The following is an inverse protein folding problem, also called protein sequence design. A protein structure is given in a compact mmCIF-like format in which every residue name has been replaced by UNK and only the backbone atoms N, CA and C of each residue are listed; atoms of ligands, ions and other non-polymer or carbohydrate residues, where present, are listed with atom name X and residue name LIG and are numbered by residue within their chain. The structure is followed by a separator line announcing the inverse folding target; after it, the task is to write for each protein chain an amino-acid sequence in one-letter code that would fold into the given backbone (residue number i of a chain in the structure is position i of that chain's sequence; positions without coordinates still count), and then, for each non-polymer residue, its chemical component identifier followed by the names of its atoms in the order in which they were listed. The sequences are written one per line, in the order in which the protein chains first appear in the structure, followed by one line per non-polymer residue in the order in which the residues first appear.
data_IF_871193834933
#
_entry.id   IF_871193834933
#
_cell.length_a   1.000
_cell.length_b   1.000
_cell.length_c   1.000
_cell.angle_alpha   90.00
_cell.angle_beta   90.00
_cell.angle_gamma   90.00
#
_symmetry.space_group_name_H-M   'P 1'
#
loop_
_entity.id
_entity.type
_entity.pdbx_description
1 polymer ?
#
# COMPACT_ATOMS: atom_id res chain seq x y z
N UNK A 1 2.95 -6.57 -11.55
CA UNK A 1 3.64 -8.03 -12.79
C UNK A 1 3.40 -9.37 -12.42
N UNK A 2 4.36 -10.01 -11.33
CA UNK A 2 4.63 -11.25 -10.78
C UNK A 2 2.94 -11.75 -10.10
N UNK A 3 2.29 -11.00 -9.09
CA UNK A 3 0.83 -11.28 -8.91
C UNK A 3 0.06 -11.56 -9.96
N UNK A 4 -0.06 -11.05 -11.03
CA UNK A 4 -0.71 -10.91 -12.14
C UNK A 4 -0.56 -12.13 -13.04
N UNK A 5 0.44 -12.50 -13.42
CA UNK A 5 0.95 -13.83 -13.85
C UNK A 5 0.19 -15.21 -13.36
N UNK A 6 0.76 -14.98 -11.77
CA UNK A 6 0.30 -15.83 -11.06
C UNK A 6 -1.47 -15.55 -10.70
N UNK A 7 -2.09 -15.30 -10.86
CA UNK A 7 -3.63 -15.15 -10.71
C UNK A 7 -4.14 -16.15 -12.20
N UNK A 8 -3.30 -15.42 -13.30
CA UNK A 8 -3.92 -16.21 -14.62
C UNK A 8 -3.35 -17.02 -14.30
N UNK A 9 -2.30 -17.29 -14.54
CA UNK A 9 -1.71 -18.72 -13.96
C UNK A 9 -2.48 -20.03 -12.97
N UNK A 10 -3.12 -19.87 -12.09
CA UNK A 10 -4.13 -20.05 -11.13
C UNK A 10 -5.45 -20.01 -11.99
N UNK A 11 -5.64 -19.89 -12.89
CA UNK A 11 -7.27 -19.19 -13.16
C UNK A 11 -6.98 -20.50 -14.72
N UNK A 12 -6.08 -20.34 -15.33
CA UNK A 12 -5.70 -21.35 -15.88
C UNK A 12 -5.45 -22.65 -15.87
N UNK A 13 -4.71 -23.16 -15.04
CA UNK A 13 -4.52 -24.39 -14.44
C UNK A 13 -6.10 -24.89 -13.39
N UNK A 14 -6.86 -24.05 -13.06
CA UNK A 14 -8.05 -24.74 -12.65
C UNK A 14 -8.96 -25.38 -13.75
N UNK A 15 -8.91 -24.43 -14.99
CA UNK A 15 -9.47 -24.89 -16.38
C UNK A 15 -8.92 -25.98 -16.72
N UNK A 16 -7.62 -25.98 -16.89
CA UNK A 16 -7.05 -27.08 -17.97
C UNK A 16 -6.91 -28.52 -16.67
N UNK A 17 -7.05 -28.55 -15.65
CA UNK A 17 -7.63 -29.92 -14.83
C UNK A 17 -5.98 -30.80 -14.91
N UNK A 18 -5.14 -30.56 -14.75
CA UNK A 18 -3.71 -31.33 -14.52
C UNK A 18 -3.37 -31.28 -13.38
N UNK A 19 -3.01 -32.63 -12.85
CA UNK A 19 -2.40 -32.35 -10.97
C UNK A 19 -1.14 -32.01 -11.03
N UNK A 20 -0.20 -32.19 -11.98
CA UNK A 20 0.98 -31.34 -11.50
C UNK A 20 1.12 -29.65 -12.15
N UNK A 21 0.52 -29.38 -12.71
CA UNK A 21 0.16 -27.87 -12.50
C UNK A 21 -0.61 -27.58 -12.08
N UNK A 22 -1.69 -28.15 -10.89
CA UNK A 22 -2.24 -28.19 -9.38
C UNK A 22 -1.01 -27.47 -8.54
N UNK A 23 -0.60 -28.03 -8.30
CA UNK A 23 0.64 -27.79 -7.23
C UNK A 23 1.63 -26.82 -7.33
N UNK A 24 1.90 -26.63 -8.34
CA UNK A 24 2.82 -25.14 -9.00
C UNK A 24 1.94 -23.91 -9.00
N UNK A 25 0.68 -24.33 -9.03
CA UNK A 25 0.14 -22.95 -8.90
C UNK A 25 -0.31 -22.91 -7.48
N UNK A 26 -0.71 -24.16 -6.88
CA UNK A 26 -0.82 -24.07 -5.28
C UNK A 26 0.26 -22.81 -4.53
N UNK A 27 1.45 -23.25 -4.96
CA UNK A 27 2.73 -22.63 -4.28
C UNK A 27 3.11 -21.07 -5.03
N UNK A 28 2.44 -20.57 -6.36
CA UNK A 28 2.58 -19.27 -7.05
C UNK A 28 1.29 -18.71 -6.31
N UNK A 29 0.31 -19.20 -5.95
CA UNK A 29 -0.95 -18.65 -5.19
C UNK A 29 -0.52 -18.10 -3.69
N UNK A 30 0.24 -19.15 -2.94
CA UNK A 30 0.42 -18.37 -2.19
C UNK A 30 1.90 -17.79 -1.57
N UNK A 31 2.33 -17.61 -2.61
CA UNK A 31 3.34 -16.44 -3.07
C UNK A 31 2.30 -15.27 -2.93
N UNK A 32 1.71 -15.08 -3.72
CA UNK A 32 1.10 -13.90 -4.05
C UNK A 32 0.17 -13.55 -3.18
N UNK A 33 -0.42 -14.28 -2.18
CA UNK A 33 -1.18 -14.11 -0.97
C UNK A 33 -0.21 -13.56 -0.12
N UNK A 34 0.80 -13.90 0.02
CA UNK A 34 2.11 -13.32 1.14
C UNK A 34 2.32 -12.30 0.22
N UNK A 35 2.28 -11.91 -0.63
CA UNK A 35 2.77 -10.28 -1.46
C UNK A 35 1.47 -9.04 -0.98
N UNK A 36 0.68 -9.80 -1.36
CA UNK A 36 -0.89 -8.99 -1.18
C UNK A 36 -0.82 -8.65 0.52
N UNK A 37 -0.24 -9.40 1.12
CA UNK A 37 -0.52 -9.18 2.63
C UNK A 37 1.04 -8.47 2.92
N UNK A 38 1.59 -8.61 2.56
CA UNK A 38 2.76 -7.67 2.84
C UNK A 38 2.52 -5.99 2.28
N UNK A 39 2.11 -5.83 1.02
CA UNK A 39 1.13 -4.45 0.55
C UNK A 39 0.51 -3.98 1.61
N UNK A 40 -0.38 -5.02 2.51
CA UNK A 40 -1.91 -4.77 3.01
C UNK A 40 -0.74 -3.85 4.23
N UNK A 41 0.27 -4.82 4.75
CA UNK A 41 0.69 -4.21 5.80
C UNK A 41 1.47 -2.79 5.67
N UNK A 42 2.13 -2.91 4.80
CA UNK A 42 2.56 -1.73 4.31
C UNK A 42 1.47 -0.39 4.77
N UNK A 43 1.07 -0.17 3.87
CA UNK A 43 -0.59 0.85 4.06
C UNK A 43 -0.97 1.11 5.26
N UNK A 44 -0.82 -0.11 5.90
CA UNK A 44 -1.93 0.38 7.33
C UNK A 44 -0.57 0.59 7.66
N UNK A 45 0.43 0.67 7.83
CA UNK A 45 1.79 1.38 8.55
C UNK A 45 1.68 2.50 8.42
N UNK A 46 1.74 2.87 6.65
CA UNK A 46 1.60 4.72 6.55
C UNK A 46 0.54 5.28 7.07
N UNK A 47 -1.21 4.92 6.92
CA UNK A 47 -2.20 5.38 7.81
C UNK A 47 -1.90 5.88 9.72
N UNK A 48 -1.21 4.59 10.23
CA UNK A 48 -1.05 4.54 11.48
C UNK A 48 0.35 5.75 11.78
N UNK A 49 1.37 5.91 10.89
CA UNK A 49 2.18 6.98 11.05
C UNK A 49 2.22 8.03 10.76
N UNK A 50 0.73 8.15 9.97
CA UNK A 50 -0.05 9.42 9.48
C UNK A 50 -0.76 10.17 10.58
N UNK A 51 -1.63 8.96 11.07
CA UNK A 51 -2.38 9.37 12.54
C UNK A 51 -1.63 9.58 13.52
N UNK A 52 -0.48 8.89 14.06
CA UNK A 52 0.44 9.05 15.56
C UNK A 52 0.83 10.52 15.30
N UNK A 53 1.53 11.51 13.58
CA UNK A 53 1.65 12.13 13.45
C UNK A 53 0.87 13.41 13.80
N UNK A 54 -0.33 13.25 14.01
CA UNK A 54 -1.37 14.40 13.97
C UNK A 54 -1.81 13.76 15.33
N UNK A 55 -1.29 12.65 16.14
CA UNK A 55 -1.19 13.53 17.80
C UNK A 55 0.10 14.12 18.37
N UNK A 56 0.43 13.45 17.48
CA UNK A 56 2.15 14.45 17.75
C UNK A 56 1.72 16.24 18.04
N UNK A 57 1.37 16.24 16.92
CA UNK A 57 0.94 17.67 16.70
C UNK A 57 0.05 18.12 17.65
N UNK A 58 -0.97 17.60 18.03
CA UNK A 58 -2.45 17.85 19.16
C UNK A 58 -1.65 17.55 20.21
N UNK A 59 -0.39 17.23 20.82
CA UNK A 59 -0.06 17.21 22.36
C UNK A 59 0.91 18.13 22.36
N UNK A 60 1.74 18.46 21.29
CA UNK A 60 2.82 20.00 21.08
C UNK A 60 1.73 20.80 20.98
N UNK A 61 0.72 21.34 20.62
CA UNK A 61 0.18 22.40 20.54
C UNK A 61 -0.82 22.25 22.10
N UNK A 62 -1.01 21.87 22.91
CA UNK A 62 -1.52 21.63 24.15
C UNK A 62 -0.20 22.09 25.13
N UNK A 63 0.79 21.82 24.94
CA UNK A 63 2.18 22.15 25.31
C UNK A 63 2.39 23.40 25.43
N UNK A 64 2.33 23.60 24.13
CA UNK A 64 2.68 25.16 23.85
C UNK A 64 1.72 26.32 24.96
N UNK A 65 0.69 25.56 24.82
CA UNK A 65 -0.34 26.38 25.59
C UNK A 65 -0.37 26.62 27.37
N UNK A 66 0.61 25.52 27.45
CA UNK A 66 0.59 25.18 29.10
C UNK A 66 2.04 25.88 29.45
N UNK A 67 2.92 26.12 28.58
CA UNK A 67 4.44 26.41 29.14
C UNK A 67 4.32 28.27 28.85
N UNK A 68 4.69 28.48 30.19
CA UNK A 68 4.75 30.17 30.21
C UNK A 68 6.18 30.45 30.29
N UNK A 69 7.38 29.49 29.76
CA UNK A 69 8.50 30.61 29.39
C UNK A 69 8.44 30.52 27.90
N UNK A 70 8.53 32.14 27.15
CA UNK A 70 8.72 31.95 26.10
C UNK A 70 9.96 31.81 25.06
N UNK A 71 11.30 31.20 25.67
CA UNK A 71 11.35 30.71 24.87
C UNK A 71 11.67 29.43 24.61
N UNK A 72 11.26 28.31 25.70
CA UNK A 72 10.40 27.31 25.23
C UNK A 72 9.32 27.17 24.58
N UNK A 73 8.52 28.08 25.02
CA UNK A 73 7.13 28.20 23.60
C UNK A 73 7.70 28.49 22.68
N UNK A 74 8.63 29.02 21.78
CA UNK A 74 9.23 29.65 20.70
C UNK A 74 9.71 28.48 20.20
N UNK A 75 10.73 27.55 20.75
CA UNK A 75 11.17 26.76 20.31
C UNK A 75 9.91 25.52 19.89
N UNK A 76 8.74 25.28 21.06
CA UNK A 76 7.45 24.24 20.21
C UNK A 76 6.70 25.09 18.99
N UNK A 77 6.48 26.16 19.16
CA UNK A 77 5.83 26.47 17.78
C UNK A 77 6.83 26.50 16.67
N UNK A 78 7.88 26.39 16.66
CA UNK A 78 8.51 26.25 15.60
C UNK A 78 8.73 24.86 15.49
N UNK A 79 8.70 24.16 16.00
CA UNK A 79 8.57 22.71 15.72
C UNK A 79 7.29 21.91 15.36
N UNK A 80 6.40 22.89 15.80
CA UNK A 80 4.90 22.47 15.54
C UNK A 80 4.47 23.20 14.19
N UNK A 81 5.10 23.83 13.74
CA UNK A 81 5.05 24.66 12.59
C UNK A 81 6.00 23.65 11.24
N UNK A 82 7.13 23.35 12.02
CA UNK A 82 8.01 22.43 10.88
C UNK A 82 6.90 20.95 10.89
N UNK A 83 6.32 20.17 11.52
CA UNK A 83 5.62 19.01 11.50
C UNK A 83 4.30 19.18 10.84
N UNK A 84 3.62 20.78 10.93
CA UNK A 84 2.75 20.78 10.00
C UNK A 84 3.14 20.88 8.46
N UNK A 85 4.22 21.80 8.15
CA UNK A 85 4.93 21.88 6.76
C UNK A 85 5.22 20.64 6.17
N UNK A 86 6.11 19.57 7.38
CA UNK A 86 6.49 18.39 6.70
C UNK A 86 5.95 17.55 7.59
N UNK A 87 4.83 16.64 7.24
CA UNK A 87 4.01 15.68 8.28
C UNK A 87 4.61 14.63 7.58
N UNK A 88 5.29 13.43 8.83
CA UNK A 88 5.73 12.79 8.30
C UNK A 88 5.03 11.75 7.52
N UNK A 89 5.13 11.50 6.31
CA UNK A 89 3.96 10.78 5.47
C UNK A 89 4.92 9.42 5.17
N UNK A 90 4.60 8.17 4.79
CA UNK A 90 5.36 7.10 4.35
C UNK A 90 4.92 7.13 2.48
N UNK A 91 6.28 7.59 2.22
CA UNK A 91 6.35 7.91 0.98
C UNK A 91 7.33 7.01 0.22
N UNK A 92 7.50 6.33 -0.78
CA UNK A 92 8.40 5.93 -1.93
C UNK A 92 8.85 6.90 -3.15
N UNK A 93 9.75 7.04 -3.66
CA UNK A 93 10.38 7.38 -4.60
C UNK A 93 9.22 8.41 -5.41
N UNK A 94 8.57 6.97 -5.82
CA UNK A 94 7.36 7.22 -6.81
C UNK A 94 6.13 7.69 -6.40
N UNK A 95 5.18 7.24 -5.48
CA UNK A 95 4.21 7.18 -4.66
C UNK A 95 4.08 7.56 -3.27
N UNK A 96 3.26 8.67 -2.90
CA UNK A 96 2.59 8.22 -1.32
C UNK A 96 2.06 6.87 -1.21
N UNK A 97 2.21 6.52 0.05
CA UNK A 97 1.54 5.34 0.74
C UNK A 97 0.12 5.76 1.50
N UNK A 98 -0.75 5.76 -0.06
CA UNK A 98 -2.47 6.35 0.40
C UNK A 98 -3.23 5.55 -0.20
N UNK A 99 -4.74 5.58 0.41
CA UNK A 99 -5.72 4.80 0.32
C UNK A 99 -6.24 4.88 -2.05
N UNK A 100 -6.04 5.91 -1.90
CA UNK A 100 -6.12 6.56 -3.11
C UNK A 100 -5.03 5.57 -3.91
N UNK A 101 -3.58 5.70 -4.09
CA UNK A 101 -2.66 4.73 -5.20
C UNK A 101 -2.83 3.10 -4.47
N UNK A 102 -3.53 2.18 -3.55
CA UNK A 102 -3.56 1.38 -3.59
C UNK A 102 -4.82 1.26 -4.37
N UNK A 103 -5.68 1.56 -4.38
CA UNK A 103 -7.15 1.59 -5.52
C UNK A 103 -6.80 1.52 -6.91
N UNK A 104 -5.85 2.71 -7.29
CA UNK A 104 -4.92 2.53 -8.35
C UNK A 104 -4.04 1.38 -8.88
N UNK A 105 -3.64 0.98 -7.83
CA UNK A 105 -3.06 0.02 -8.33
C UNK A 105 -3.83 -1.51 -8.48
N UNK A 106 -5.12 -1.32 -7.41
CA UNK A 106 -5.63 -2.34 -7.75
C UNK A 106 -6.14 -2.64 -9.21
N UNK A 107 -7.06 -1.45 -9.52
CA UNK A 107 -7.62 -1.24 -11.18
C UNK A 107 -6.38 -1.08 -11.87
N UNK A 108 -5.31 -1.26 -12.23
CA UNK A 108 -3.94 -1.41 -12.79
C UNK A 108 -4.25 -2.94 -12.92
N UNK A 109 -3.79 -3.88 -11.86
CA UNK A 109 -4.13 -5.38 -11.94
C UNK A 109 -5.25 -6.26 -12.61
N UNK A 110 -6.46 -5.58 -12.67
CA UNK A 110 -7.91 -5.76 -13.01
C UNK A 110 -7.79 -5.76 -14.76
N UNK A 111 -7.45 -4.50 -14.48
CA UNK A 111 -7.13 -3.96 -16.47
C UNK A 111 -6.28 -4.62 -16.95
N UNK A 112 -5.01 -5.20 -16.28
CA UNK A 112 -4.49 -6.08 -17.14
C UNK A 112 -4.48 -7.75 -17.10
N UNK A 113 -5.43 -8.10 -16.37
CA UNK A 113 -6.11 -9.39 -15.96
C UNK A 113 -6.93 -9.54 -17.27
N UNK A 114 -7.64 -8.19 -17.21
CA UNK A 114 -9.03 -8.63 -18.38
C UNK A 114 -8.00 -8.63 -19.47
N UNK A 115 -7.28 -7.79 -20.03
CA UNK A 115 -6.42 -8.04 -21.36
C UNK A 115 -6.01 -9.27 -21.42
N UNK A 116 -5.18 -9.35 -20.41
CA UNK A 116 -4.19 -11.13 -20.64
C UNK A 116 -5.52 -12.34 -21.00
N UNK A 117 -6.98 -12.19 -20.59
CA UNK A 117 -8.21 -13.04 -20.95
C UNK A 117 -8.36 -12.83 -22.40
N UNK A 118 -8.33 -11.37 -22.90
CA UNK A 118 -8.63 -11.64 -23.97
C UNK A 118 -7.91 -11.67 -25.46
N UNK A 119 -6.65 -11.62 -25.06
CA UNK A 119 -5.29 -12.40 -25.71
C UNK A 119 -5.47 -13.36 -25.91
N UNK A 120 -5.92 -14.26 -24.76
CA UNK A 120 -6.19 -15.72 -24.79
C UNK A 120 -7.24 -16.65 -25.57
N UNK A 121 -8.30 -15.63 -25.48
CA UNK A 121 -9.65 -16.30 -26.29
C UNK A 121 -9.33 -15.66 -27.84
N UNK A 122 -8.48 -14.64 -27.82
CA UNK A 122 -8.30 -14.69 -29.64
C UNK A 122 -7.38 -15.69 -30.28
N UNK A 123 -6.32 -16.05 -29.16
CA UNK A 123 -5.44 -16.81 -29.06
C UNK A 123 -6.19 -18.34 -29.86
N UNK A 124 -6.77 -18.90 -29.02
CA UNK A 124 -7.59 -19.93 -29.71
C UNK A 124 -8.73 -20.00 -30.43
N UNK A 125 -9.07 -18.81 -31.43
CA UNK A 125 -9.69 -18.93 -32.71
C UNK A 125 -9.12 -18.87 -33.56
#
# INVERSE_FOLDING_TARGET
MFSIFVIYAASYSYYSGGSEALRFTGIMLTACAFYIIMIGLIFSSSVNVSKASRDIVCVLNDAVQREDDLIIKRKLLCFSQHMLYRQPILRSLFYAFDWKTLFKMGGFVVTYLVILFQFDDISES
#
